data_IF_946049079319
#
_entry.id   IF_946049079319
#
_cell.length_a   1.000
_cell.length_b   1.000
_cell.length_c   1.000
_cell.angle_alpha   90.00
_cell.angle_beta   90.00
_cell.angle_gamma   90.00
#
_symmetry.space_group_name_H-M   'P 1'
#
loop_
_entity.id
_entity.type
_entity.pdbx_description
1 polymer ?
#
# COMPACT_ATOMS: atom_id res chain seq x y z
N UNK A 1 -52.15 50.26 -1.15
CA UNK A 1 -50.63 50.31 -1.31
C UNK A 1 -50.30 49.41 -0.16
N UNK A 2 -49.72 49.71 0.90
CA UNK A 2 -49.02 48.87 2.71
C UNK A 2 -48.84 47.49 2.06
N UNK A 3 -49.59 46.72 1.66
CA UNK A 3 -49.91 45.01 1.83
C UNK A 3 -48.57 44.64 1.03
N UNK A 4 -48.43 45.24 -0.74
CA UNK A 4 -47.29 45.06 -1.65
C UNK A 4 -46.23 45.49 -1.09
N UNK A 5 -46.00 46.02 -0.28
CA UNK A 5 -44.37 46.85 0.45
C UNK A 5 -44.20 46.04 1.20
N UNK A 6 -44.89 45.06 2.09
CA UNK A 6 -44.26 44.45 3.21
C UNK A 6 -43.90 43.11 2.82
N UNK A 7 -44.73 42.84 1.64
CA UNK A 7 -44.30 41.12 0.89
C UNK A 7 -42.92 41.37 0.50
N UNK A 8 -42.53 42.22 -0.40
CA UNK A 8 -41.25 42.95 -0.68
C UNK A 8 -40.33 43.02 0.04
N UNK A 9 -40.18 43.22 1.17
CA UNK A 9 -39.47 43.44 1.99
C UNK A 9 -38.77 42.07 2.62
N UNK A 10 -40.39 41.04 3.00
CA UNK A 10 -40.27 39.89 3.06
C UNK A 10 -39.09 39.04 2.09
N UNK A 11 -39.92 39.52 1.34
CA UNK A 11 -38.73 38.30 0.12
C UNK A 11 -37.32 38.84 -0.02
N UNK A 12 -37.21 40.12 -0.09
CA UNK A 12 -35.81 40.98 -0.24
C UNK A 12 -35.43 40.04 0.98
N UNK A 13 -35.52 40.24 2.26
CA UNK A 13 -34.76 39.47 3.45
C UNK A 13 -34.83 38.26 3.85
N UNK A 14 -35.42 37.29 3.12
CA UNK A 14 -35.08 36.09 2.76
C UNK A 14 -34.49 35.94 1.73
N UNK A 15 -34.23 36.55 0.47
CA UNK A 15 -33.08 36.08 -0.44
C UNK A 15 -31.94 36.47 0.65
N UNK A 16 -31.26 37.55 1.28
CA UNK A 16 -30.39 38.24 1.48
C UNK A 16 -29.45 36.82 2.83
N UNK A 17 -30.76 36.67 3.73
CA UNK A 17 -30.30 35.27 4.74
C UNK A 17 -29.92 33.89 3.88
N UNK A 18 -30.56 33.58 2.60
CA UNK A 18 -30.50 32.73 2.30
C UNK A 18 -29.05 32.77 1.34
N UNK A 19 -28.87 33.88 0.91
CA UNK A 19 -27.52 34.47 -0.07
C UNK A 19 -25.90 34.35 1.00
N UNK A 20 -26.20 34.66 1.93
CA UNK A 20 -25.42 34.34 3.48
C UNK A 20 -25.43 33.36 3.90
N UNK A 21 -26.18 32.88 4.19
CA UNK A 21 -26.05 31.27 4.11
C UNK A 21 -25.07 30.63 3.35
N UNK A 22 -25.11 30.43 1.92
CA UNK A 22 -24.40 29.80 1.44
C UNK A 22 -22.89 30.68 1.21
N UNK A 23 -23.02 32.33 1.37
CA UNK A 23 -21.50 32.16 1.27
C UNK A 23 -21.18 31.81 2.59
N UNK A 24 -21.57 31.85 3.68
CA UNK A 24 -20.99 30.98 4.82
C UNK A 24 -20.69 29.77 5.03
N UNK A 25 -21.57 28.55 4.00
CA UNK A 25 -21.41 27.27 3.51
C UNK A 25 -19.95 27.58 2.20
N UNK A 26 -19.81 28.28 1.54
CA UNK A 26 -19.00 28.55 0.74
C UNK A 26 -17.51 28.67 1.30
N UNK A 27 -17.72 29.79 2.22
CA UNK A 27 -16.27 29.51 2.87
C UNK A 27 -15.68 29.09 3.74
N UNK A 28 -16.87 28.09 4.94
CA UNK A 28 -16.67 26.84 5.42
C UNK A 28 -15.93 25.72 4.32
N UNK A 29 -15.85 25.64 3.30
CA UNK A 29 -15.61 24.34 2.68
C UNK A 29 -14.60 25.11 1.79
N UNK A 30 -14.26 26.38 1.67
CA UNK A 30 -12.88 26.98 1.29
C UNK A 30 -11.63 26.87 2.26
N UNK A 31 -12.07 27.11 3.65
CA UNK A 31 -11.71 27.06 4.78
C UNK A 31 -11.45 25.77 5.22
N UNK A 32 -11.69 24.56 4.66
CA UNK A 32 -10.80 23.24 4.80
C UNK A 32 -10.05 23.61 3.84
N UNK A 33 -8.63 24.28 4.39
CA UNK A 33 -7.23 23.80 4.27
C UNK A 33 -7.40 22.12 4.16
N UNK A 34 -7.35 21.26 3.09
CA UNK A 34 -6.55 20.19 3.57
C UNK A 34 -5.39 19.78 4.36
N UNK A 35 -5.65 20.13 5.69
CA UNK A 35 -4.70 19.58 6.49
C UNK A 35 -4.02 18.56 5.78
N UNK A 36 -2.60 19.36 5.21
CA UNK A 36 -1.92 17.92 5.20
C UNK A 36 -1.10 18.07 6.36
N UNK A 37 -1.37 17.12 7.45
CA UNK A 37 -1.16 16.78 8.65
C UNK A 37 0.25 16.43 8.35
N UNK A 38 1.31 17.57 8.79
CA UNK A 38 2.63 17.58 8.40
C UNK A 38 2.82 16.27 9.33
N UNK A 39 3.29 15.32 8.60
CA UNK A 39 3.76 13.59 9.22
C UNK A 39 4.94 13.76 9.45
N UNK A 40 5.42 15.04 10.20
CA UNK A 40 6.66 15.29 11.07
C UNK A 40 7.39 14.12 11.94
N UNK A 41 6.10 13.71 12.40
CA UNK A 41 6.53 12.47 13.06
C UNK A 41 6.32 10.90 12.19
N UNK A 42 5.61 10.82 11.26
CA UNK A 42 4.62 9.62 11.02
C UNK A 42 6.27 8.94 10.35
N UNK A 43 5.84 7.34 10.48
CA UNK A 43 7.37 6.67 10.11
C UNK A 43 7.42 6.64 8.73
N UNK A 44 8.58 5.97 8.31
CA UNK A 44 9.44 5.69 6.80
C UNK A 44 8.89 4.40 6.67
N UNK A 45 8.28 4.74 5.41
CA UNK A 45 7.61 3.42 4.85
C UNK A 45 8.86 3.13 3.57
N UNK A 46 9.31 1.66 4.00
CA UNK A 46 10.12 0.80 2.83
C UNK A 46 9.37 -0.06 2.02
N UNK A 47 9.44 0.64 0.81
CA UNK A 47 8.49 0.07 -0.12
C UNK A 47 9.44 -1.31 -0.61
N UNK A 48 9.60 -2.36 -0.51
CA UNK A 48 10.25 -3.49 -0.77
C UNK A 48 9.64 -4.08 -2.17
N UNK A 49 10.11 -3.79 -3.17
CA UNK A 49 9.91 -4.77 -4.66
C UNK A 49 10.45 -6.06 -4.61
N UNK A 50 9.55 -7.08 -3.99
CA UNK A 50 10.23 -8.56 -3.71
C UNK A 50 10.81 -8.91 -5.32
N UNK A 51 12.17 -9.67 -4.92
CA UNK A 51 12.93 -10.22 -6.43
C UNK A 51 14.07 -9.14 -6.67
N UNK A 52 14.17 -8.94 -8.20
CA UNK A 52 14.95 -8.19 -8.74
C UNK A 52 16.40 -8.58 -9.15
N UNK A 53 16.79 -8.31 -10.76
CA UNK A 53 18.14 -8.27 -11.44
C UNK A 53 17.80 -9.99 -11.64
N UNK A 54 18.68 -10.35 -11.46
CA UNK A 54 19.12 -11.92 -11.56
C UNK A 54 18.42 -13.25 -10.95
N UNK A 55 17.16 -12.40 -9.82
CA UNK A 55 16.12 -13.35 -9.77
C UNK A 55 14.56 -12.60 -9.70
N UNK A 56 14.19 -13.89 -10.42
CA UNK A 56 12.65 -13.46 -11.20
C UNK A 56 11.81 -13.67 -10.61
N UNK A 57 11.94 -14.62 -8.99
CA UNK A 57 10.91 -14.85 -8.52
C UNK A 57 9.96 -15.63 -9.37
N UNK A 58 8.40 -15.99 -9.16
CA UNK A 58 8.00 -17.03 -10.19
C UNK A 58 7.53 -16.39 -10.99
N UNK A 59 7.25 -17.92 -11.93
CA UNK A 59 6.76 -17.26 -13.66
C UNK A 59 5.56 -17.95 -13.72
N UNK A 60 4.56 -16.79 -14.29
CA UNK A 60 3.28 -17.21 -14.22
C UNK A 60 3.07 -18.28 -15.37
N UNK A 61 1.76 -18.45 -15.65
CA UNK A 61 1.04 -19.80 -16.63
C UNK A 61 1.45 -18.94 -17.89
N UNK A 62 1.60 -17.66 -18.44
CA UNK A 62 1.46 -17.05 -19.42
C UNK A 62 2.98 -17.05 -19.45
N UNK A 63 3.83 -16.50 -18.97
CA UNK A 63 5.32 -16.42 -19.06
C UNK A 63 5.22 -15.11 -18.30
N UNK A 64 4.69 -14.40 -17.51
CA UNK A 64 4.44 -13.15 -16.44
C UNK A 64 5.46 -13.60 -15.59
N UNK A 65 6.43 -12.63 -15.58
CA UNK A 65 7.87 -12.21 -14.31
C UNK A 65 7.30 -11.46 -12.96
N UNK A 66 7.65 -12.94 -11.99
CA UNK A 66 6.86 -11.78 -10.97
C UNK A 66 7.92 -10.61 -10.34
N UNK A 67 8.64 -10.45 -10.28
CA UNK A 67 9.92 -9.54 -10.19
C UNK A 67 9.57 -8.19 -11.02
N UNK A 68 8.61 -8.38 -11.95
CA UNK A 68 8.01 -7.11 -13.06
C UNK A 68 7.10 -6.15 -12.12
N UNK A 69 5.86 -6.88 -11.74
CA UNK A 69 4.89 -7.14 -11.10
C UNK A 69 4.89 -6.21 -9.86
N UNK A 70 5.91 -6.85 -9.26
CA UNK A 70 6.52 -6.12 -7.90
C UNK A 70 6.81 -5.03 -8.14
N UNK A 71 7.91 -4.92 -8.77
CA UNK A 71 8.15 -3.52 -9.13
C UNK A 71 7.17 -2.41 -9.76
N UNK A 72 6.43 -2.69 -10.78
CA UNK A 72 5.19 -2.17 -11.26
C UNK A 72 4.29 -1.45 -10.02
N UNK A 73 4.08 -2.27 -8.80
CA UNK A 73 2.98 -2.10 -8.23
C UNK A 73 3.71 -1.20 -6.94
N UNK A 74 5.11 -1.34 -6.87
CA UNK A 74 6.00 -0.98 -5.77
C UNK A 74 6.14 0.84 -5.88
N UNK A 75 6.26 0.93 -7.60
CA UNK A 75 6.33 2.42 -7.60
C UNK A 75 5.18 2.75 -8.04
N UNK A 76 4.24 2.68 -8.36
CA UNK A 76 3.00 3.24 -8.30
C UNK A 76 2.74 3.17 -6.66
N UNK A 77 2.73 2.46 -5.76
CA UNK A 77 2.83 2.94 -4.10
C UNK A 77 3.73 3.86 -3.67
N UNK A 78 4.38 4.00 -4.49
CA UNK A 78 5.91 4.90 -3.87
C UNK A 78 5.28 6.16 -4.02
N UNK A 79 4.67 6.55 -5.20
CA UNK A 79 4.22 7.67 -6.02
C UNK A 79 3.08 8.40 -5.45
N UNK A 80 2.10 7.00 -4.89
CA UNK A 80 1.42 7.61 -4.30
C UNK A 80 1.26 8.06 -2.49
N UNK A 81 2.03 7.31 -2.16
CA UNK A 81 2.43 7.98 -0.69
C UNK A 81 3.39 8.93 -0.78
N UNK A 82 3.76 8.94 -1.23
CA UNK A 82 4.59 10.82 -1.43
C UNK A 82 3.71 11.69 -1.94
N UNK A 83 2.90 11.66 -2.77
CA UNK A 83 1.66 12.80 -2.67
C UNK A 83 0.84 12.28 -1.29
N UNK A 84 0.58 12.10 -0.46
CA UNK A 84 0.23 11.65 0.65
C UNK A 84 1.00 12.52 2.17
N UNK A 85 2.48 12.85 1.13
CA UNK A 85 3.34 13.63 2.12
C UNK A 85 4.00 12.38 3.15
N UNK A 86 3.76 11.06 2.68
CA UNK A 86 5.07 10.06 3.41
C UNK A 86 6.30 10.45 2.85
N UNK A 87 6.94 9.73 4.10
CA UNK A 87 8.56 10.03 3.54
C UNK A 87 8.93 8.13 2.76
N UNK A 88 9.19 7.92 1.64
CA UNK A 88 9.58 6.63 1.26
C UNK A 88 10.75 6.15 1.14
N UNK A 89 11.23 5.30 1.20
CA UNK A 89 12.31 4.26 0.61
C UNK A 89 11.97 3.34 0.21
N UNK A 90 12.09 2.93 -1.27
CA UNK A 90 12.53 1.71 -2.12
C UNK A 90 13.89 0.77 -1.65
N UNK A 91 13.47 -0.69 -1.91
CA UNK A 91 14.50 -1.43 -1.81
C UNK A 91 15.14 -1.27 -3.02
N UNK A 92 14.13 -1.06 -4.15
CA UNK A 92 14.87 -1.15 -5.78
C UNK A 92 13.98 0.00 -6.40
N UNK A 93 14.11 0.93 -7.36
CA UNK A 93 13.06 1.54 -8.68
C UNK A 93 13.64 0.73 -10.23
N UNK A 94 14.18 -0.37 -10.12
CA UNK A 94 14.61 -0.62 -11.10
C UNK A 94 15.02 -2.24 -11.36
N UNK A 95 15.01 -3.21 -12.52
CA UNK A 95 15.65 -4.25 -12.07
C UNK A 95 16.77 -4.49 -11.80
N UNK A 96 17.22 -4.24 -10.00
CA UNK A 96 18.44 -4.81 -9.92
C UNK A 96 18.23 -5.74 -8.21
N UNK A 97 18.85 -5.93 -8.02
CA UNK A 97 19.42 -6.78 -6.58
C UNK A 97 19.93 -6.46 -5.75
N UNK A 98 19.87 -6.19 -4.86
CA UNK A 98 20.81 -5.02 -4.28
C UNK A 98 21.68 -5.82 -3.09
N UNK A 99 22.20 -7.17 -3.63
CA UNK A 99 23.40 -7.99 -3.16
C UNK A 99 24.79 -7.46 -2.82
N UNK A 100 25.44 -7.53 -1.83
CA UNK A 100 26.51 -6.99 -1.72
C UNK A 100 27.69 -7.53 -3.01
N UNK A 101 28.68 -6.56 -3.18
CA UNK A 101 29.62 -6.99 -4.21
C UNK A 101 30.18 -7.95 -4.13
N UNK A 102 30.59 -8.47 -2.96
CA UNK A 102 31.83 -9.43 -2.61
C UNK A 102 30.51 -11.04 -2.67
N UNK A 103 29.36 -11.20 -2.69
CA UNK A 103 28.79 -12.04 -3.48
C UNK A 103 28.75 -12.60 -5.29
N UNK A 104 29.38 -13.89 -4.97
CA UNK A 104 29.72 -14.48 -6.32
C UNK A 104 29.07 -15.13 -6.68
N UNK A 105 28.67 -16.37 -6.01
CA UNK A 105 27.39 -16.74 -6.77
C UNK A 105 25.58 -16.64 -6.15
N UNK A 106 25.05 -17.24 -6.93
CA UNK A 106 23.31 -16.79 -7.15
C UNK A 106 23.03 -16.88 -6.18
N UNK A 107 23.57 -17.98 -5.12
CA UNK A 107 23.15 -18.47 -3.51
C UNK A 107 23.58 -17.51 -2.91
N UNK A 108 24.89 -16.88 -2.82
CA UNK A 108 25.34 -15.65 -2.07
C UNK A 108 24.49 -14.13 -2.20
N UNK A 109 24.46 -14.35 -3.58
CA UNK A 109 24.07 -13.12 -4.14
C UNK A 109 22.12 -13.31 -3.59
N UNK A 110 21.29 -13.83 -3.44
CA UNK A 110 19.73 -13.90 -2.91
C UNK A 110 20.46 -13.72 -1.36
N UNK A 111 20.71 -14.65 -1.00
CA UNK A 111 20.88 -14.61 1.01
C UNK A 111 21.44 -12.70 1.56
N UNK A 112 22.40 -12.75 0.52
CA UNK A 112 23.01 -10.80 0.67
C UNK A 112 21.56 -9.64 0.30
N UNK A 113 21.08 -10.31 -0.40
CA UNK A 113 20.15 -8.99 -0.89
C UNK A 113 18.78 -9.15 -0.07
N UNK A 114 18.18 -10.13 0.48
CA UNK A 114 17.42 -10.27 1.57
C UNK A 114 18.04 -9.77 3.08
N UNK A 115 19.42 -10.28 3.13
CA UNK A 115 20.19 -9.37 4.12
C UNK A 115 20.40 -7.82 4.62
N UNK A 116 20.20 -7.72 3.18
CA UNK A 116 20.56 -5.66 2.66
C UNK A 116 18.94 -5.58 2.75
N UNK A 117 17.74 -6.11 2.49
CA UNK A 117 16.59 -5.44 2.43
C UNK A 117 15.93 -5.17 4.08
N UNK A 118 16.25 -6.84 4.91
CA UNK A 118 16.42 -6.58 5.87
C UNK A 118 17.06 -5.55 6.96
N UNK A 119 18.40 -5.04 6.50
CA UNK A 119 19.37 -4.05 7.05
C UNK A 119 18.34 -2.86 6.69
N UNK A 120 17.70 -2.51 5.53
CA UNK A 120 17.25 -1.45 5.24
C UNK A 120 16.21 -0.75 6.06
N UNK A 121 15.11 -1.39 6.53
CA UNK A 121 14.52 -1.78 7.78
C UNK A 121 15.06 -1.66 9.10
N UNK A 122 15.74 -2.56 9.47
CA UNK A 122 16.39 -2.06 11.25
C UNK A 122 17.22 -1.19 11.06
N UNK A 123 17.76 -0.27 9.97
CA UNK A 123 18.69 0.72 10.29
C UNK A 123 17.69 2.32 10.06
N UNK A 124 16.41 2.21 9.75
CA UNK A 124 15.95 2.77 9.36
C UNK A 124 14.71 3.40 10.62
N UNK A 125 15.06 4.43 11.10
CA UNK A 125 14.55 5.22 12.48
C UNK A 125 12.71 5.01 11.90
N UNK A 126 12.18 4.94 12.80
CA UNK A 126 10.49 4.75 12.82
C UNK A 126 10.39 3.96 11.27
N UNK A 127 10.91 2.71 10.96
CA UNK A 127 10.77 2.05 9.81
C UNK A 127 9.31 1.21 9.72
N UNK A 128 8.85 1.51 9.04
CA UNK A 128 7.52 0.21 8.47
C UNK A 128 7.99 -0.20 6.88
N UNK A 129 7.95 -1.49 6.95
CA UNK A 129 8.04 -2.03 6.14
C UNK A 129 7.04 -2.84 4.95
N UNK A 130 6.69 -2.61 3.46
CA UNK A 130 5.53 -3.18 2.64
C UNK A 130 6.30 -3.83 1.89
N UNK A 131 6.51 -5.56 1.65
CA UNK A 131 6.94 -6.34 0.72
C UNK A 131 6.06 -6.18 -0.31
N UNK A 132 6.22 -6.47 -1.68
CA UNK A 132 5.23 -6.23 -2.44
C UNK A 132 5.43 -7.88 -3.37
N UNK A 133 4.66 -8.45 -3.17
CA UNK A 133 4.90 -9.92 -3.86
C UNK A 133 3.78 -10.65 -4.74
N UNK A 134 3.84 -11.88 -5.40
CA UNK A 134 3.22 -12.74 -6.41
C UNK A 134 3.19 -14.09 -5.98
N UNK A 135 2.36 -14.48 -5.27
CA UNK A 135 2.12 -16.00 -4.68
C UNK A 135 2.30 -16.73 -6.04
N UNK A 136 2.84 -18.41 -6.10
CA UNK A 136 2.65 -19.42 -6.50
C UNK A 136 2.46 -20.46 -6.03
N UNK A 137 1.16 -21.21 -6.71
CA UNK A 137 0.98 -22.58 -6.11
C UNK A 137 0.54 -23.52 -6.71
N UNK A 138 0.65 -24.87 -6.46
CA UNK A 138 0.40 -26.46 -7.49
C UNK A 138 -1.14 -26.17 -8.37
N UNK A 139 -2.05 -25.72 -7.10
CA UNK A 139 -3.52 -25.51 -7.41
C UNK A 139 -4.08 -24.28 -8.02
N UNK A 140 -4.40 -24.67 -9.70
CA UNK A 140 -4.28 -23.27 -10.05
C UNK A 140 -5.81 -22.70 -9.92
N UNK A 141 -6.24 -23.43 -9.10
CA UNK A 141 -7.48 -22.61 -7.93
C UNK A 141 -7.75 -21.66 -7.40
N UNK A 142 -6.27 -21.81 -7.17
CA UNK A 142 -5.46 -20.95 -5.83
C UNK A 142 -6.05 -19.19 -6.42
N UNK A 143 -6.68 -18.54 -5.22
CA UNK A 143 -7.15 -16.83 -6.08
C UNK A 143 -6.89 -16.06 -4.61
N UNK A 144 -6.74 -14.99 -4.99
CA UNK A 144 -6.91 -13.49 -3.88
C UNK A 144 -5.25 -13.36 -3.30
N UNK A 145 -5.66 -12.18 -2.81
CA UNK A 145 -4.63 -11.69 -1.77
C UNK A 145 -4.61 -12.11 -0.94
N UNK A 146 -3.35 -12.22 -0.05
CA UNK A 146 -3.23 -12.92 1.26
C UNK A 146 -1.82 -11.97 1.59
N UNK A 147 -1.91 -11.57 3.00
CA UNK A 147 -0.86 -10.96 4.03
C UNK A 147 -0.55 -11.14 4.74
N UNK A 148 0.64 -11.76 4.53
CA UNK A 148 1.91 -12.54 5.71
C UNK A 148 2.21 -11.21 7.01
N UNK A 149 2.65 -11.18 8.07
CA UNK A 149 3.01 -10.26 8.96
C UNK A 149 4.42 -10.92 9.79
N UNK A 150 5.29 -10.29 10.19
CA UNK A 150 6.55 -10.23 11.10
C UNK A 150 5.93 -11.06 12.85
N UNK A 151 6.48 -11.69 12.86
CA UNK A 151 6.39 -12.01 14.48
C UNK A 151 6.81 -11.51 15.54
N UNK A 152 7.79 -10.38 15.39
CA UNK A 152 8.67 -10.36 16.39
C UNK A 152 8.10 -8.50 16.64
N UNK A 153 6.81 -7.89 16.05
CA UNK A 153 6.49 -6.86 16.00
C UNK A 153 5.18 -6.50 16.43
N UNK A 154 4.27 -6.37 17.47
CA UNK A 154 2.65 -6.24 17.40
C UNK A 154 1.97 -5.83 16.25
N UNK A 155 2.65 -4.42 15.84
CA UNK A 155 2.09 -3.78 15.04
C UNK A 155 2.14 -4.47 13.58
N UNK A 156 2.83 -5.28 12.95
CA UNK A 156 2.69 -5.59 11.84
C UNK A 156 1.88 -6.75 12.08
N UNK A 157 1.22 -7.39 12.95
CA UNK A 157 -0.43 -8.16 12.68
C UNK A 157 -1.38 -7.33 12.64
N UNK A 158 -1.26 -5.91 13.05
CA UNK A 158 -2.73 -4.65 12.34
C UNK A 158 -2.45 -4.43 11.72
N UNK A 159 -1.21 -3.74 11.30
CA UNK A 159 -1.16 -3.69 9.84
C UNK A 159 -1.78 -4.15 8.71
N UNK A 160 -1.20 -5.99 9.03
CA UNK A 160 -1.54 -6.74 7.97
C UNK A 160 -3.34 -7.16 8.06
N UNK A 161 -3.58 -6.95 9.60
CA UNK A 161 -5.62 -7.15 9.66
C UNK A 161 -5.65 -5.96 8.40
N UNK A 162 -5.55 -4.66 8.50
CA UNK A 162 -6.30 -3.63 7.44
C UNK A 162 -5.36 -3.68 6.69
N UNK A 163 -4.82 -3.87 6.07
CA UNK A 163 -4.55 -4.07 4.09
C UNK A 163 -5.18 -5.62 4.06
N UNK A 164 -5.05 -6.63 4.71
CA UNK A 164 -5.91 -7.67 3.93
C UNK A 164 -7.78 -7.27 4.12
N UNK A 165 -8.37 -7.17 5.07
CA UNK A 165 -9.23 -5.82 5.16
C UNK A 165 -9.69 -5.51 4.10
N UNK A 166 -8.37 -3.95 3.56
CA UNK A 166 -8.57 -3.01 2.96
C UNK A 166 -8.90 -3.71 1.27
N UNK A 167 -8.05 -4.38 1.06
CA UNK A 167 -7.61 -5.00 -0.09
C UNK A 167 -9.36 -5.91 -0.62
N UNK A 168 -9.46 -6.71 0.31
CA UNK A 168 -10.65 -7.63 0.30
C UNK A 168 -11.84 -6.63 0.60
N UNK A 169 -11.75 -5.81 0.71
CA UNK A 169 -13.59 -5.08 0.64
C UNK A 169 -13.20 -4.13 -0.62
N UNK A 170 -12.58 -3.61 -1.18
CA UNK A 170 -12.75 -2.88 -2.60
C UNK A 170 -12.30 -3.44 -3.51
N UNK A 171 -11.44 -4.56 -3.49
CA UNK A 171 -11.00 -5.11 -4.59
C UNK A 171 -11.38 -6.67 -4.95
N UNK A 172 -11.44 -7.64 -3.92
CA UNK A 172 -11.75 -8.87 -3.69
C UNK A 172 -12.91 -9.06 -2.36
N UNK A 173 -13.95 -9.02 -2.57
CA UNK A 173 -15.01 -9.58 -1.87
C UNK A 173 -15.34 -10.72 -1.79
N UNK A 174 -14.84 -11.57 -2.65
CA UNK A 174 -15.09 -13.38 -2.60
C UNK A 174 -13.80 -13.71 -2.02
N UNK A 175 -12.77 -13.09 -1.52
CA UNK A 175 -11.42 -12.95 -1.28
C UNK A 175 -11.98 -13.45 0.37
N UNK A 176 -12.21 -14.66 0.83
CA UNK A 176 -11.61 -15.31 2.29
C UNK A 176 -10.62 -15.80 2.97
N UNK A 177 -9.47 -15.19 2.21
CA UNK A 177 -8.01 -15.62 3.16
C UNK A 177 -7.74 -14.80 4.58
N UNK A 178 -7.46 -15.30 5.06
CA UNK A 178 -7.14 -15.09 6.33
C UNK A 178 -5.55 -14.13 6.41
N UNK A 179 -4.69 -13.40 7.28
CA UNK A 179 -3.37 -13.15 7.14
C UNK A 179 -2.92 -14.27 8.08
N UNK A 180 -1.71 -14.19 7.75
CA UNK A 180 -0.93 -15.38 8.21
C UNK A 180 0.31 -14.88 9.03
N UNK A 181 0.50 -14.94 10.15
CA UNK A 181 2.15 -14.87 10.76
C UNK A 181 3.21 -15.77 10.03
N UNK A 182 4.15 -14.78 9.28
CA UNK A 182 5.66 -15.11 8.68
C UNK A 182 6.07 -16.32 9.22
N UNK A 183 6.21 -17.60 8.80
CA UNK A 183 7.25 -18.88 8.81
C UNK A 183 8.92 -18.11 8.66
N UNK A 184 9.82 -19.38 9.26
CA UNK A 184 11.44 -19.08 8.85
C UNK A 184 11.27 -18.71 7.29
N UNK A 185 11.06 -19.46 6.36
CA UNK A 185 10.62 -19.39 4.67
C UNK A 185 10.77 -17.57 4.60
N UNK A 186 10.10 -17.01 5.03
CA UNK A 186 9.93 -15.65 4.71
C UNK A 186 11.23 -14.93 5.62
N UNK A 187 12.47 -15.08 4.84
CA UNK A 187 13.56 -15.04 5.88
C UNK A 187 12.91 -13.25 6.54
N UNK A 188 12.86 -12.08 5.68
CA UNK A 188 12.69 -10.85 6.23
C UNK A 188 11.66 -10.32 7.13
N UNK A 189 10.22 -11.03 6.87
CA UNK A 189 9.62 -10.90 8.42
C UNK A 189 9.42 -11.88 9.16
N UNK A 190 10.30 -12.70 9.53
CA UNK A 190 10.76 -13.84 9.89
C UNK A 190 11.54 -13.14 11.24
N UNK A 191 12.98 -12.25 10.94
CA UNK A 191 13.73 -11.67 11.44
C UNK A 191 13.43 -9.91 11.87
N UNK A 192 12.40 -9.60 11.00
CA UNK A 192 12.48 -8.29 11.52
C UNK A 192 12.01 -7.76 12.54
N UNK A 193 12.45 -6.84 13.59
CA UNK A 193 11.91 -6.60 14.97
C UNK A 193 10.56 -5.39 14.93
N UNK A 194 10.74 -4.49 13.21
CA UNK A 194 9.50 -3.21 13.67
C UNK A 194 8.84 -3.98 12.45
N UNK A 195 7.76 -3.23 12.20
CA UNK A 195 6.64 -3.56 11.52
C UNK A 195 6.48 -4.09 10.13
N UNK A 196 6.38 -4.73 10.12
CA UNK A 196 6.85 -5.51 8.49
C UNK A 196 5.67 -6.58 8.29
N UNK A 197 5.59 -6.29 7.06
CA UNK A 197 4.16 -7.15 6.56
C UNK A 197 4.71 -7.27 4.76
N UNK A 198 3.99 -8.40 4.35
CA UNK A 198 4.64 -9.04 2.63
C UNK A 198 2.98 -8.85 2.19
N UNK A 199 2.74 -8.50 0.88
CA UNK A 199 1.36 -8.51 0.58
C UNK A 199 1.75 -9.75 -0.31
N UNK A 200 1.40 -10.40 -0.96
CA UNK A 200 1.07 -11.52 -1.95
C UNK A 200 0.24 -10.96 -2.55
N UNK A 201 -0.27 -10.37 -3.65
CA UNK A 201 -1.31 -9.66 -4.55
C UNK A 201 -2.24 -10.57 -5.00
N UNK A 202 -2.02 -11.46 -5.01
CA UNK A 202 -2.44 -12.86 -6.30
C UNK A 202 -2.04 -14.08 -6.75
N UNK A 203 -2.01 -14.70 -7.23
CA UNK A 203 -1.51 -15.97 -7.59
C UNK A 203 -1.09 -16.25 -9.63
N UNK A 204 0.18 -16.20 -9.42
CA UNK A 204 0.43 -16.12 -11.09
C UNK A 204 0.35 -17.60 -11.48
N UNK A 205 -0.08 -18.75 -10.28
CA UNK A 205 -0.69 -19.93 -10.91
C UNK A 205 -2.06 -20.02 -11.23
N UNK A 206 -2.42 -19.00 -11.40
CA UNK A 206 -4.26 -18.90 -11.57
C UNK A 206 -4.39 -17.84 -12.80
N UNK A 207 -4.36 -18.46 -14.01
CA UNK A 207 -4.76 -17.41 -15.38
C UNK A 207 -5.39 -16.38 -15.26
N UNK A 208 -6.62 -16.08 -14.30
CA UNK A 208 -7.42 -15.32 -14.75
C UNK A 208 -6.78 -14.16 -13.47
N UNK A 209 -5.98 -14.41 -12.08
CA UNK A 209 -5.10 -13.48 -11.56
C UNK A 209 -4.03 -12.90 -12.15
N UNK A 210 -3.14 -14.16 -12.88
CA UNK A 210 -2.21 -13.61 -13.88
C UNK A 210 -2.11 -12.28 -14.38
N UNK A 211 -3.44 -12.29 -15.27
CA UNK A 211 -3.92 -11.30 -16.32
C UNK A 211 -3.97 -10.53 -15.42
N UNK A 212 -4.68 -10.31 -14.71
CA UNK A 212 -5.29 -9.13 -13.66
C UNK A 212 -3.75 -8.70 -13.52
N UNK A 213 -3.06 -9.17 -12.43
CA UNK A 213 -1.70 -8.30 -11.76
C UNK A 213 -1.12 -7.87 -12.79
N UNK A 214 -1.60 -8.30 -14.25
CA UNK A 214 0.11 -7.20 -15.71
C UNK A 214 -1.04 -6.04 -15.70
N UNK A 215 -2.06 -6.28 -15.13
CA UNK A 215 -3.13 -4.97 -15.77
C UNK A 215 -2.77 -3.61 -15.21
N UNK A 216 -2.29 -2.86 -15.85
CA UNK A 216 -1.89 -1.81 -15.09
C UNK A 216 -3.26 -0.96 -14.22
N UNK A 217 -4.17 -0.67 -14.64
CA UNK A 217 -5.28 -0.65 -13.74
C UNK A 217 -5.96 -1.01 -12.62
N UNK A 218 -5.41 -2.66 -12.65
CA UNK A 218 -5.59 -3.14 -11.78
C UNK A 218 -4.66 -3.08 -10.41
N UNK A 219 -3.40 -2.54 -11.03
CA UNK A 219 -2.09 -2.40 -10.16
C UNK A 219 -2.13 -1.09 -9.41
N UNK A 220 -2.70 -0.22 -10.15
CA UNK A 220 -3.23 1.27 -9.33
C UNK A 220 -4.09 0.96 -8.28
N UNK A 221 -4.95 -0.03 -8.61
CA UNK A 221 -6.17 -0.32 -7.40
C UNK A 221 -5.57 -0.98 -6.14
N UNK A 222 -4.78 -1.99 -6.23
CA UNK A 222 -4.08 -2.53 -5.33
C UNK A 222 -2.98 -1.51 -4.81
N UNK A 223 -2.09 -0.45 -5.36
CA UNK A 223 -1.27 -0.13 -4.79
C UNK A 223 -2.41 1.45 -3.92
N UNK A 224 -3.47 1.76 -4.70
CA UNK A 224 -4.19 2.94 -3.92
C UNK A 224 -4.61 1.96 -2.28
N UNK A 225 -5.23 0.47 -2.65
CA UNK A 225 -5.75 -0.44 -1.33
C UNK A 225 -4.68 -0.31 -0.18
N UNK A 226 -3.69 -0.40 -0.64
CA UNK A 226 -2.17 -0.17 0.49
C UNK A 226 -2.46 1.03 1.11
N UNK A 227 -2.23 1.88 -0.06
CA UNK A 227 -1.93 3.21 0.65
C UNK A 227 -2.68 3.77 1.62
N UNK A 228 -4.14 3.38 1.15
CA UNK A 228 -5.15 3.75 1.83
C UNK A 228 -5.44 2.85 3.38
N UNK A 229 -5.20 1.52 3.29
CA UNK A 229 -4.78 0.82 4.94
C UNK A 229 -3.56 1.13 5.35
N UNK A 230 -2.45 1.46 4.78
CA UNK A 230 -1.44 2.52 5.60
C UNK A 230 -2.12 3.28 6.77
N UNK A 231 -2.63 4.45 5.65
CA UNK A 231 -3.60 6.03 5.87
C UNK A 231 -4.43 5.56 7.66
N UNK A 232 -4.98 4.38 7.01
CA UNK A 232 -6.34 4.26 8.31
C UNK A 232 -5.37 3.61 9.13
N UNK A 233 -4.54 2.73 9.23
CA UNK A 233 -3.54 1.80 10.49
C UNK A 233 -3.06 2.80 11.16
N UNK A 234 -2.71 4.25 10.22
CA UNK A 234 -1.54 5.19 11.08
C UNK A 234 -2.46 6.41 11.77
N UNK A 235 -3.69 6.53 11.41
CA UNK A 235 -4.90 7.37 11.95
C UNK A 235 -5.57 6.84 13.25
N UNK A 236 -5.65 5.90 13.34
CA UNK A 236 -6.14 4.54 14.83
C UNK A 236 -4.80 4.74 15.52
N UNK A 237 -3.80 5.04 15.26
CA UNK A 237 -2.79 5.35 16.43
C UNK A 237 -2.67 6.20 17.08
N UNK A 238 -3.40 7.41 16.01
CA UNK A 238 -3.26 8.49 17.10
C UNK A 238 -3.91 9.51 17.80
#
# INVERSE_FOLDING_TARGET
MRRKTNIFWIIFSCSTLCFLSLIGVFLRIHQSKPTLASYSSAPVVIIDAGHGGMDGGAIGVDGQIEKEINLSIALKLDTMLRAYGFQTIMTRDSDVSIHSPDAKTVRQQKTSDLRNRLKLLEDTSSGILISIHQNKYSQSSAHGTQVFYGKNCPESKELAEMLQKTITGYLQPENTREIKQATKDIYILYQATKPAVMVECGFLSNAAEADKLTDEEYQDQIAFSICTALMNCLADQS
#
